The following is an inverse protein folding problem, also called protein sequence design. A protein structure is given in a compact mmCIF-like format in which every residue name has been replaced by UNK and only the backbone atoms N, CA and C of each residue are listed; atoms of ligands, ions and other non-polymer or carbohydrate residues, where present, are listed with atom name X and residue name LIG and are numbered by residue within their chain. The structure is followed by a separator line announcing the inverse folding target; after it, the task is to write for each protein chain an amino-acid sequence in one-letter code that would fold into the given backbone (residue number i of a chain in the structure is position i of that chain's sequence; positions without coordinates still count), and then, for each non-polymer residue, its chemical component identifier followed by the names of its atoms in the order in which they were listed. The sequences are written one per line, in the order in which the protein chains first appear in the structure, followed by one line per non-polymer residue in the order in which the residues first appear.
data_IF_874766865371
#
_entry.id   IF_874766865371
#
_cell.length_a   1.000
_cell.length_b   1.000
_cell.length_c   1.000
_cell.angle_alpha   90.00
_cell.angle_beta   90.00
_cell.angle_gamma   90.00
#
_symmetry.space_group_name_H-M   'P 1'
#
loop_
_entity.id
_entity.type
_entity.pdbx_description
1 polymer ?
#
# COMPACT_ATOMS: atom_id res chain seq x y z
N UNK A 1 -1.08 9.61 0.62
CA UNK A 1 -1.66 8.39 1.92
C UNK A 1 -2.86 8.58 1.28
N UNK A 2 -3.85 9.28 0.96
CA UNK A 2 -5.48 8.79 0.58
C UNK A 2 -5.73 8.71 -0.62
N UNK A 3 -4.81 8.03 -1.52
CA UNK A 3 -4.73 7.27 -2.65
C UNK A 3 -4.55 5.69 -2.00
N UNK A 4 -3.73 5.54 -1.11
CA UNK A 4 -3.76 3.61 -0.28
C UNK A 4 -4.91 3.68 0.56
N UNK A 5 -5.12 5.09 1.44
CA UNK A 5 -5.95 4.24 2.23
C UNK A 5 -7.55 4.30 1.05
N UNK A 6 -7.51 4.76 0.47
CA UNK A 6 -8.97 4.05 -0.89
C UNK A 6 -9.10 2.64 -1.45
N UNK A 7 -7.36 2.91 -1.92
CA UNK A 7 -7.39 1.44 -2.61
C UNK A 7 -7.45 0.59 -1.54
N UNK A 8 -6.59 0.54 -0.70
CA UNK A 8 -7.40 -0.61 0.89
C UNK A 8 -8.58 -0.85 1.22
N UNK A 9 -9.33 0.49 0.94
CA UNK A 9 -10.76 0.28 1.48
C UNK A 9 -11.30 -0.68 0.57
N UNK A 10 -11.24 -0.28 -1.02
CA UNK A 10 -11.97 -0.71 -2.01
C UNK A 10 -11.43 -1.84 -2.02
N UNK A 11 -10.04 -2.77 -1.63
CA UNK A 11 -10.01 -3.80 -1.90
C UNK A 11 -10.59 -5.16 -0.52
N UNK A 12 -10.25 -4.32 0.47
CA UNK A 12 -10.76 -5.07 1.95
C UNK A 12 -12.37 -5.01 2.39
N UNK A 13 -12.93 -3.98 2.33
CA UNK A 13 -14.27 -3.75 2.39
C UNK A 13 -15.28 -1.99 2.03
N UNK A 14 -15.39 -1.66 0.96
CA UNK A 14 -15.92 -0.38 0.31
C UNK A 14 -16.94 0.40 1.53
N UNK A 15 -17.57 -0.84 2.48
CA UNK A 15 -18.01 0.04 3.23
C UNK A 15 -17.64 0.89 4.55
N UNK A 16 -16.05 0.81 4.94
CA UNK A 16 -15.44 1.17 5.64
C UNK A 16 -15.28 2.47 5.57
N UNK A 17 -15.33 3.54 6.68
CA UNK A 17 -15.17 4.49 6.53
C UNK A 17 -13.65 5.35 6.80
N UNK A 18 -13.11 6.29 6.50
CA UNK A 18 -11.73 7.02 6.21
C UNK A 18 -11.90 7.90 7.38
N UNK A 19 -11.27 7.96 8.19
CA UNK A 19 -11.15 8.81 9.33
C UNK A 19 -9.84 9.78 9.10
N UNK A 20 -10.11 10.54 9.59
CA UNK A 20 -8.69 11.58 9.55
C UNK A 20 -7.99 12.11 10.76
N UNK A 21 -6.92 11.72 11.24
CA UNK A 21 -6.12 11.65 12.75
C UNK A 21 -4.96 13.15 12.51
N UNK A 22 -5.00 13.35 13.71
CA UNK A 22 -3.47 14.26 13.65
C UNK A 22 -2.55 13.31 13.47
N UNK A 23 -1.35 14.09 12.50
CA UNK A 23 -0.11 12.95 12.66
C UNK A 23 1.07 12.96 13.64
N UNK A 24 1.58 12.38 13.68
CA UNK A 24 2.79 12.68 14.65
C UNK A 24 3.67 13.60 14.30
N UNK A 25 4.15 13.78 15.51
CA UNK A 25 5.20 15.28 15.33
C UNK A 25 6.17 15.00 14.46
N UNK A 26 6.69 14.06 14.78
CA UNK A 26 8.38 13.75 13.78
C UNK A 26 7.84 12.96 12.40
N UNK A 27 6.87 12.81 12.17
CA UNK A 27 6.27 12.04 10.97
C UNK A 27 6.91 12.78 9.39
N UNK A 28 7.14 12.86 8.23
CA UNK A 28 7.63 13.42 7.59
C UNK A 28 6.41 12.72 6.69
N UNK A 29 6.03 14.28 6.14
CA UNK A 29 4.36 14.62 5.42
C UNK A 29 4.94 14.05 4.14
N UNK A 30 6.32 13.70 3.51
CA UNK A 30 6.40 12.96 2.08
C UNK A 30 7.73 11.97 1.78
N UNK A 31 7.48 11.14 1.28
CA UNK A 31 8.74 10.10 0.64
C UNK A 31 8.69 10.31 -0.61
N UNK A 32 9.95 10.01 -1.13
CA UNK A 32 10.23 9.81 -2.95
C UNK A 32 11.32 10.30 -2.69
N UNK A 33 12.19 8.86 -2.96
CA UNK A 33 13.43 8.74 -3.36
C UNK A 33 13.54 8.38 -4.90
N UNK A 34 14.66 9.04 -5.02
CA UNK A 34 15.22 9.32 -6.71
C UNK A 34 16.27 7.64 -6.76
N UNK A 35 15.43 7.35 -7.23
CA UNK A 35 16.11 5.87 -8.09
C UNK A 35 16.82 5.90 -9.37
N UNK A 36 16.83 7.12 -10.09
CA UNK A 36 17.91 7.09 -10.72
C UNK A 36 19.30 6.08 -10.97
N UNK A 37 20.19 6.29 -9.89
CA UNK A 37 21.23 5.39 -10.17
C UNK A 37 20.69 4.17 -9.78
N UNK A 38 19.93 3.45 -9.32
CA UNK A 38 19.25 2.15 -9.33
C UNK A 38 18.81 1.97 -10.94
N UNK A 39 18.73 2.77 -11.29
CA UNK A 39 17.96 2.55 -13.25
C UNK A 39 19.53 2.39 -14.18
N UNK A 40 19.84 3.32 -13.47
CA UNK A 40 21.29 3.29 -14.88
C UNK A 40 22.72 2.18 -14.36
N UNK A 41 23.20 1.82 -12.77
CA UNK A 41 23.91 1.29 -12.88
C UNK A 41 23.29 -0.59 -12.68
N UNK A 42 22.43 -0.78 -12.78
CA UNK A 42 21.82 -2.22 -11.84
C UNK A 42 20.44 -2.26 -13.11
N UNK A 43 20.02 -1.95 -14.57
CA UNK A 43 19.06 -1.91 -14.70
C UNK A 43 17.79 -1.72 -13.70
N UNK A 44 17.92 -1.44 -13.10
CA UNK A 44 16.48 -1.88 -11.64
C UNK A 44 15.45 -0.74 -11.69
N UNK A 45 14.44 -1.09 -11.70
CA UNK A 45 13.46 -0.49 -10.97
C UNK A 45 12.04 -1.73 -10.53
N UNK A 46 11.16 -0.57 -9.92
CA UNK A 46 9.55 -1.85 -9.58
C UNK A 46 9.10 -2.22 -10.62
N UNK A 47 8.85 -3.88 -10.33
CA UNK A 47 7.96 -4.14 -11.38
C UNK A 47 6.67 -4.26 -11.06
N UNK A 48 5.96 -4.16 -9.56
CA UNK A 48 5.32 -4.34 -9.18
C UNK A 48 4.54 -2.94 -9.15
N UNK A 49 3.23 -2.54 -9.48
CA UNK A 49 2.68 -1.50 -9.22
C UNK A 49 1.97 -1.69 -7.66
N UNK A 50 1.58 -0.48 -6.89
CA UNK A 50 0.69 -0.63 -6.02
C UNK A 50 -0.49 -1.51 -5.83
N UNK A 51 -1.41 -1.05 -7.43
CA UNK A 51 -2.39 -1.85 -7.22
C UNK A 51 -2.40 -3.45 -7.76
N UNK A 52 -1.47 -3.74 -8.23
CA UNK A 52 -0.83 -5.28 -8.48
C UNK A 52 -0.37 -5.95 -6.81
N UNK A 53 0.38 -5.24 -6.27
CA UNK A 53 0.95 -5.29 -4.74
C UNK A 53 -0.25 -5.84 -3.87
N UNK A 54 -0.49 -4.55 -3.82
CA UNK A 54 -1.97 -4.67 -2.89
C UNK A 54 -2.65 -5.85 -2.30
N UNK A 55 -3.24 -6.73 -3.59
CA UNK A 55 -3.84 -8.02 -3.34
C UNK A 55 -3.11 -8.88 -3.07
N UNK A 56 -1.74 -8.81 -3.08
CA UNK A 56 -1.03 -9.89 -2.81
C UNK A 56 -0.74 -10.07 -1.19
N UNK A 57 -0.36 -8.64 -1.09
CA UNK A 57 -0.42 -8.82 0.47
C UNK A 57 -1.61 -8.96 1.02
N UNK A 58 -2.80 -8.56 0.72
CA UNK A 58 -4.12 -9.06 1.33
C UNK A 58 -4.13 -10.46 1.48
N UNK A 59 -4.15 -11.31 0.51
CA UNK A 59 -4.30 -12.36 0.05
C UNK A 59 -3.10 -13.12 1.30
N UNK A 60 -1.98 -12.51 1.39
CA UNK A 60 -1.11 -13.90 2.30
C UNK A 60 -1.38 -12.83 4.06
N UNK A 61 -1.99 -11.68 4.56
CA UNK A 61 -2.48 -11.23 5.51
C UNK A 61 -3.77 -12.25 5.84
N UNK A 62 -4.65 -12.87 5.20
CA UNK A 62 -5.47 -13.46 4.90
C UNK A 62 -5.63 -14.70 5.27
N UNK A 63 -4.41 -15.25 4.92
CA UNK A 63 -3.66 -16.97 5.04
C UNK A 63 -3.23 -16.83 6.67
N UNK A 64 -2.14 -15.78 7.07
CA UNK A 64 -1.72 -15.61 8.42
C UNK A 64 -2.69 -15.70 9.88
N UNK A 65 -3.99 -14.82 9.18
CA UNK A 65 -4.98 -14.54 10.54
C UNK A 65 -6.19 -15.99 10.28
N UNK A 66 -5.94 -16.26 8.93
CA UNK A 66 -7.31 -17.51 8.90
C UNK A 66 -8.53 -17.47 8.92
N UNK A 67 -8.29 -15.95 7.88
CA UNK A 67 -9.50 -15.32 7.56
C UNK A 67 -9.98 -15.57 5.97
N UNK A 68 -11.64 -16.07 6.34
CA UNK A 68 -12.21 -16.38 4.55
C UNK A 68 -12.23 -14.93 3.90
N UNK A 69 -12.02 -15.24 2.38
CA UNK A 69 -12.73 -13.89 1.67
C UNK A 69 -13.75 -13.26 1.86
N UNK A 70 -14.24 -12.62 2.34
CA UNK A 70 -16.15 -12.16 2.44
C UNK A 70 -16.06 -11.97 1.09
N UNK A 71 -17.14 -12.95 0.36
CA UNK A 71 -17.75 -12.86 -0.92
C UNK A 71 -18.46 -11.53 -0.95
#
# INVERSE_FOLDING_TARGET
MMELAETVKELIDPAVKIEYVENTPDDPRQRKPDITKAKELLGWEPKVSLREGLPLMEKDFRLRLGVAKKK
#
